data_IF_981942369098
#
_entry.id   IF_981942369098
#
_cell.length_a   1.000
_cell.length_b   1.000
_cell.length_c   1.000
_cell.angle_alpha   90.00
_cell.angle_beta   90.00
_cell.angle_gamma   90.00
#
_symmetry.space_group_name_H-M   'P 1'
#
loop_
_entity.id
_entity.type
_entity.pdbx_description
1 polymer ?
#
# COMPACT_ATOMS: atom_id res chain seq x y z
N UNK A 1 -32.30 9.75 -5.78
CA UNK A 1 -30.90 9.95 -6.05
C UNK A 1 -30.03 9.53 -5.18
N UNK A 2 -29.70 10.46 -4.07
CA UNK A 2 -28.77 10.03 -3.35
C UNK A 2 -28.51 9.07 -2.79
N UNK A 3 -29.64 8.23 -2.32
CA UNK A 3 -29.09 7.00 -1.24
C UNK A 3 -28.78 5.84 -2.19
N UNK A 4 -29.21 5.95 -3.57
CA UNK A 4 -28.81 4.69 -4.64
C UNK A 4 -27.38 4.84 -5.05
N UNK A 5 -27.08 6.41 -5.27
CA UNK A 5 -25.26 6.21 -5.41
C UNK A 5 -24.30 5.63 -4.86
N UNK A 6 -24.99 6.12 -2.77
CA UNK A 6 -23.91 6.12 -1.55
C UNK A 6 -24.20 3.61 -1.86
N UNK A 7 -24.90 3.75 -1.73
CA UNK A 7 -25.62 2.01 -1.86
C UNK A 7 -25.03 1.05 -3.01
N UNK A 8 -24.98 1.87 -3.91
CA UNK A 8 -23.86 1.04 -5.33
C UNK A 8 -22.13 1.66 -5.22
N UNK A 9 -21.90 2.62 -4.30
CA UNK A 9 -20.65 2.92 -4.23
C UNK A 9 -19.92 1.49 -3.04
N UNK A 10 -20.41 1.39 -2.34
CA UNK A 10 -20.25 0.68 -0.66
C UNK A 10 -20.35 -0.80 -1.46
N UNK A 11 -21.34 -1.19 -2.44
CA UNK A 11 -20.99 -2.81 -2.93
C UNK A 11 -19.73 -2.87 -4.04
N UNK A 12 -19.42 -1.82 -4.88
CA UNK A 12 -18.11 -1.93 -5.17
C UNK A 12 -16.92 -1.78 -4.03
N UNK A 13 -16.95 -1.18 -2.85
CA UNK A 13 -15.56 -1.01 -2.18
C UNK A 13 -15.76 -2.67 -1.26
N UNK A 14 -16.80 -2.98 -1.14
CA UNK A 14 -16.87 -4.54 -0.65
C UNK A 14 -16.26 -5.48 -1.51
N UNK A 15 -16.79 -5.84 -2.84
CA UNK A 15 -16.45 -6.14 -3.68
C UNK A 15 -15.10 -6.25 -4.21
N UNK A 16 -14.50 -5.02 -3.93
CA UNK A 16 -12.66 -5.07 -3.97
C UNK A 16 -12.09 -5.38 -2.90
N UNK A 17 -12.63 -5.40 -1.88
CA UNK A 17 -12.28 -6.14 -0.80
C UNK A 17 -12.00 -7.68 -0.69
N UNK A 18 -13.44 -8.17 -1.32
CA UNK A 18 -13.34 -9.06 -1.54
C UNK A 18 -12.51 -10.43 -2.15
N UNK A 19 -12.08 -9.43 -3.73
CA UNK A 19 -11.42 -9.94 -4.31
C UNK A 19 -9.72 -10.05 -3.79
N UNK A 20 -9.27 -8.60 -3.18
CA UNK A 20 -8.24 -8.92 -2.61
C UNK A 20 -8.09 -9.64 -1.82
N UNK A 21 -9.01 -9.76 -0.91
CA UNK A 21 -9.17 -10.56 0.35
C UNK A 21 -8.34 -12.33 0.18
N UNK A 22 -9.77 -12.61 -1.14
CA UNK A 22 -9.97 -13.78 -1.50
C UNK A 22 -9.09 -14.17 -1.83
N UNK A 23 -7.86 -12.90 -3.50
CA UNK A 23 -6.74 -13.56 -3.82
C UNK A 23 -5.74 -13.00 -2.45
N UNK A 24 -5.24 -12.94 -1.72
CA UNK A 24 -4.22 -12.88 -0.46
C UNK A 24 -4.46 -14.13 0.35
N UNK A 25 -5.99 -15.15 0.54
CA UNK A 25 -6.23 -16.23 1.23
C UNK A 25 -5.65 -17.31 0.26
N UNK A 26 -6.17 -17.10 -0.55
CA UNK A 26 -5.80 -18.79 -1.99
C UNK A 26 -4.15 -18.28 -2.09
N UNK A 27 -3.62 -17.35 -2.35
CA UNK A 27 -1.95 -17.16 -2.63
C UNK A 27 -1.36 -17.33 -1.61
N UNK A 28 -1.75 -17.12 -0.40
CA UNK A 28 -1.04 -17.14 0.96
C UNK A 28 -1.31 -18.90 1.27
N UNK A 29 -2.38 -19.87 1.01
CA UNK A 29 -2.24 -20.76 1.28
C UNK A 29 -1.61 -21.53 0.14
N UNK A 30 -1.77 -21.27 -0.99
CA UNK A 30 -0.70 -21.83 -2.02
C UNK A 30 0.89 -21.74 -1.71
N UNK A 31 1.54 -20.66 -1.09
CA UNK A 31 2.83 -20.33 -0.37
C UNK A 31 2.89 -21.16 0.53
N UNK A 32 2.43 -21.30 1.82
CA UNK A 32 2.43 -22.53 2.61
C UNK A 32 2.08 -24.03 2.75
N UNK A 33 1.39 -24.59 1.54
CA UNK A 33 1.40 -25.33 0.90
C UNK A 33 2.91 -25.77 0.38
N UNK A 34 3.28 -25.06 -0.32
CA UNK A 34 4.97 -25.37 -1.01
C UNK A 34 6.01 -24.96 -0.24
N UNK A 35 5.59 -24.23 0.93
CA UNK A 35 6.70 -24.28 2.14
C UNK A 35 7.35 -25.95 2.94
N UNK A 36 5.72 -26.29 3.48
CA UNK A 36 5.52 -27.67 3.72
C UNK A 36 6.19 -28.41 2.77
N UNK A 37 5.66 -28.57 1.55
CA UNK A 37 6.47 -29.74 0.46
C UNK A 37 7.86 -29.57 0.26
N UNK A 38 8.67 -28.33 0.64
CA UNK A 38 10.06 -28.16 1.11
C UNK A 38 10.58 -28.76 2.03
N UNK A 39 9.79 -28.53 3.48
CA UNK A 39 10.57 -29.10 4.54
C UNK A 39 9.90 -30.74 3.96
N UNK A 40 8.99 -31.48 3.69
CA UNK A 40 8.86 -32.99 3.75
C UNK A 40 9.71 -33.79 2.84
N UNK A 41 10.32 -32.75 1.75
CA UNK A 41 11.21 -33.38 0.87
C UNK A 41 13.05 -32.82 1.27
N UNK A 42 12.84 -32.73 3.01
CA UNK A 42 13.81 -33.06 3.97
C UNK A 42 14.87 -31.95 3.87
N UNK A 43 14.53 -30.79 3.45
CA UNK A 43 14.97 -29.36 3.56
C UNK A 43 14.82 -29.13 4.79
N UNK A 44 15.59 -28.21 5.57
CA UNK A 44 15.73 -27.91 6.72
C UNK A 44 14.76 -26.89 7.14
N UNK A 45 14.24 -26.48 8.24
CA UNK A 45 13.55 -24.76 8.01
C UNK A 45 13.97 -23.62 7.94
N UNK A 46 15.09 -23.98 8.24
CA UNK A 46 16.49 -22.64 8.01
C UNK A 46 16.70 -22.53 6.44
N UNK A 47 16.68 -23.42 5.58
CA UNK A 47 16.58 -23.23 4.26
C UNK A 47 15.36 -23.17 3.57
N UNK A 48 14.47 -23.62 4.08
CA UNK A 48 12.79 -23.33 3.59
C UNK A 48 13.10 -21.91 3.79
N UNK A 49 13.38 -21.37 4.68
CA UNK A 49 12.65 -20.17 5.39
C UNK A 49 13.47 -19.13 4.68
N UNK A 50 14.83 -19.36 4.12
CA UNK A 50 15.23 -18.75 3.00
C UNK A 50 15.14 -18.60 1.75
N UNK A 51 14.92 -19.87 1.07
CA UNK A 51 14.25 -20.00 0.11
C UNK A 51 12.91 -19.15 -0.04
N UNK A 52 11.71 -19.17 0.89
CA UNK A 52 10.47 -18.73 0.87
C UNK A 52 10.14 -17.04 0.65
N UNK A 53 11.14 -17.02 2.41
CA UNK A 53 11.42 -15.05 2.62
C UNK A 53 12.47 -14.61 2.24
N UNK A 54 13.60 -14.83 1.48
CA UNK A 54 14.44 -14.81 0.76
C UNK A 54 14.12 -14.71 -0.67
N UNK A 55 14.93 -15.98 -1.36
CA UNK A 55 14.57 -16.02 -2.93
C UNK A 55 13.11 -15.81 -3.91
N UNK A 56 12.05 -16.21 -2.60
CA UNK A 56 10.62 -15.99 -3.08
C UNK A 56 10.17 -14.83 -3.50
N UNK A 57 10.42 -14.16 -2.30
CA UNK A 57 9.97 -12.78 -2.17
C UNK A 57 10.51 -11.77 -3.20
N UNK A 58 12.08 -12.15 -3.34
CA UNK A 58 12.92 -11.56 -4.78
C UNK A 58 11.93 -11.92 -5.88
N UNK A 59 11.67 -12.98 -6.33
CA UNK A 59 10.46 -13.40 -7.36
C UNK A 59 9.49 -12.55 -6.98
N UNK A 60 8.61 -12.53 -6.15
CA UNK A 60 7.65 -11.76 -5.82
C UNK A 60 7.10 -9.94 -6.28
N UNK A 61 8.60 -9.48 -6.00
CA UNK A 61 9.19 -8.15 -6.13
C UNK A 61 9.26 -8.14 -7.86
N UNK A 62 10.00 -8.79 -8.52
CA UNK A 62 10.02 -8.95 -9.66
C UNK A 62 8.96 -9.40 -10.43
N UNK A 63 7.58 -9.98 -10.26
CA UNK A 63 6.11 -10.44 -10.84
C UNK A 63 5.45 -8.86 -10.05
N UNK A 64 5.60 -7.93 -9.15
CA UNK A 64 5.21 -6.68 -9.03
C UNK A 64 5.88 -5.94 -10.18
N UNK A 65 7.03 -5.68 -10.37
CA UNK A 65 7.60 -4.52 -10.56
C UNK A 65 7.26 -4.93 -12.64
N UNK A 66 7.31 -6.39 -13.17
CA UNK A 66 6.75 -6.60 -14.38
C UNK A 66 5.26 -5.75 -14.79
N UNK A 67 4.29 -5.82 -13.78
CA UNK A 67 3.68 -4.93 -13.54
C UNK A 67 3.36 -3.73 -13.75
N UNK A 68 4.22 -3.66 -12.90
CA UNK A 68 4.10 -1.70 -12.46
C UNK A 68 4.63 -1.28 -13.90
N UNK A 69 6.07 -1.63 -14.70
CA UNK A 69 6.68 -1.70 -16.22
C UNK A 69 5.50 -1.69 -17.11
N UNK A 70 4.80 -3.05 -16.76
CA UNK A 70 3.86 -3.18 -18.04
C UNK A 70 2.30 -2.18 -18.27
N UNK A 71 1.99 -1.60 -16.74
CA UNK A 71 1.15 -0.32 -16.32
C UNK A 71 1.26 0.72 -16.83
N UNK A 72 2.42 1.16 -16.89
CA UNK A 72 3.53 2.58 -16.98
C UNK A 72 3.69 2.68 -18.56
N UNK A 73 4.06 1.61 -19.48
CA UNK A 73 3.71 1.69 -20.88
C UNK A 73 2.64 1.12 -20.86
N UNK A 74 1.71 0.43 -21.03
CA UNK A 74 0.18 0.26 -21.10
C UNK A 74 -0.64 0.56 -20.68
N UNK A 75 -1.13 1.56 -20.15
CA UNK A 75 -1.75 2.38 -19.12
C UNK A 75 -3.29 2.13 -19.17
N UNK A 76 -3.61 1.54 -20.72
CA UNK A 76 -5.27 0.94 -20.94
C UNK A 76 -5.38 -0.84 -20.43
N UNK A 77 -3.86 -1.18 -20.05
CA UNK A 77 -4.46 -3.03 -19.92
C UNK A 77 -4.35 -2.70 -17.80
N UNK A 78 -4.29 -1.63 -17.08
CA UNK A 78 -4.23 -1.39 -16.19
C UNK A 78 -5.29 -1.82 -15.34
N UNK A 79 -6.72 -2.13 -16.10
CA UNK A 79 -8.20 -2.61 -15.44
C UNK A 79 -8.02 -3.73 -15.83
N UNK A 80 -7.59 -4.47 -16.91
CA UNK A 80 -7.69 -5.39 -17.38
C UNK A 80 -8.25 -6.71 -16.80
N UNK A 81 -9.01 -7.53 -16.97
CA UNK A 81 -9.11 -8.71 -15.87
C UNK A 81 -8.38 -10.03 -16.90
N UNK A 82 -7.91 -9.73 -18.23
CA UNK A 82 -6.98 -10.75 -18.90
C UNK A 82 -5.54 -11.10 -18.02
N UNK A 83 -5.01 -10.05 -17.41
CA UNK A 83 -3.69 -10.10 -16.82
C UNK A 83 -3.83 -11.39 -15.69
N UNK A 84 -5.13 -11.27 -14.85
CA UNK A 84 -5.29 -11.91 -13.59
C UNK A 84 -5.81 -12.68 -13.68
N UNK A 85 -6.64 -12.58 -14.70
CA UNK A 85 -7.09 -14.48 -14.97
C UNK A 85 -5.81 -15.13 -15.36
N UNK A 86 -5.25 -14.73 -16.13
CA UNK A 86 -4.00 -16.26 -16.78
C UNK A 86 -3.05 -15.75 -16.07
N UNK A 87 -2.74 -15.27 -14.83
CA UNK A 87 -1.78 -15.19 -13.45
C UNK A 87 -2.35 -16.12 -12.75
N UNK A 88 -3.42 -16.34 -12.40
CA UNK A 88 -4.30 -17.14 -11.58
C UNK A 88 -4.13 -18.83 -11.97
N UNK A 89 -4.62 -18.90 -13.38
CA UNK A 89 -4.39 -19.86 -13.99
C UNK A 89 -3.24 -20.77 -14.15
N UNK A 90 -2.23 -19.67 -14.28
CA UNK A 90 -0.49 -20.35 -14.08
C UNK A 90 -0.37 -20.61 -12.80
N UNK A 91 -0.69 -19.85 -11.86
CA UNK A 91 -0.19 -20.04 -10.63
C UNK A 91 -0.61 -21.43 -10.27
N UNK A 92 -2.02 -21.35 -10.64
CA UNK A 92 -2.77 -23.11 -9.86
C UNK A 92 -1.56 -24.50 -10.50
N UNK A 93 -1.70 -24.20 -11.90
CA UNK A 93 -0.28 -25.27 -12.56
C UNK A 93 0.33 -25.41 -11.84
N UNK A 94 1.40 -24.16 -11.82
CA UNK A 94 2.76 -24.13 -10.70
C UNK A 94 2.49 -24.82 -9.04
N UNK A 95 1.52 -24.78 -8.75
CA UNK A 95 0.97 -25.41 -7.41
C UNK A 95 0.71 -26.65 -7.51
N UNK A 96 0.21 -27.26 -8.48
CA UNK A 96 -0.38 -28.58 -8.54
C UNK A 96 0.86 -29.18 -8.97
N UNK A 97 1.71 -28.68 -9.66
CA UNK A 97 3.15 -29.00 -10.07
C UNK A 97 3.99 -29.48 -8.89
N UNK A 98 4.12 -28.29 -8.21
CA UNK A 98 4.95 -28.35 -6.57
C UNK A 98 4.33 -29.41 -5.68
N UNK A 99 3.44 -29.17 -5.26
CA UNK A 99 2.29 -30.37 -4.66
C UNK A 99 2.63 -31.91 -5.11
N UNK A 100 2.28 -32.24 -6.28
CA UNK A 100 2.87 -33.22 -6.76
C UNK A 100 3.98 -34.20 -7.00
N UNK A 101 4.87 -33.60 -7.54
CA UNK A 101 6.24 -34.07 -7.69
C UNK A 101 7.05 -34.22 -6.32
N UNK A 102 7.79 -35.33 -7.12
CA UNK A 102 8.49 -35.36 -5.83
C UNK A 102 10.38 -35.26 -5.70
N UNK A 103 10.77 -35.13 -7.29
CA UNK A 103 11.57 -33.96 -7.85
C UNK A 103 11.83 -32.79 -7.24
N UNK A 104 12.77 -32.34 -6.17
CA UNK A 104 13.35 -30.87 -5.32
C UNK A 104 13.79 -30.04 -6.15
N UNK A 105 14.46 -30.25 -7.31
CA UNK A 105 14.55 -29.01 -7.60
C UNK A 105 13.27 -28.93 -8.94
N UNK A 106 12.27 -29.87 -9.55
CA UNK A 106 11.15 -29.44 -9.66
C UNK A 106 9.99 -28.34 -8.78
N UNK A 107 10.15 -28.47 -7.83
CA UNK A 107 9.65 -28.32 -6.72
C UNK A 107 10.25 -26.33 -6.38
N UNK A 108 11.11 -26.52 -6.65
CA UNK A 108 11.83 -25.32 -6.55
C UNK A 108 11.30 -24.13 -7.62
N UNK A 109 11.46 -24.72 -9.00
CA UNK A 109 11.44 -24.02 -10.17
C UNK A 109 9.99 -23.62 -10.06
N UNK A 110 9.18 -24.51 -9.94
CA UNK A 110 7.51 -24.33 -9.75
C UNK A 110 7.33 -23.37 -8.73
N UNK A 111 8.06 -23.37 -7.94
CA UNK A 111 7.69 -22.54 -6.44
C UNK A 111 8.09 -20.90 -7.17
N UNK A 112 9.52 -20.75 -8.00
CA UNK A 112 9.60 -19.50 -8.39
C UNK A 112 8.64 -19.06 -9.39
N UNK A 113 8.21 -19.46 -10.54
CA UNK A 113 6.86 -19.53 -11.29
C UNK A 113 5.82 -18.98 -10.25
N UNK A 114 5.63 -19.76 -9.25
CA UNK A 114 4.16 -19.51 -8.46
C UNK A 114 4.40 -17.98 -8.08
N UNK A 115 5.70 -17.96 -7.44
CA UNK A 115 6.19 -16.52 -6.17
C UNK A 115 6.34 -15.31 -7.74
N UNK A 116 6.30 -15.71 -8.30
CA UNK A 116 6.25 -14.22 -9.93
C UNK A 116 4.85 -13.92 -10.19
N UNK A 117 4.06 -15.34 -10.18
CA UNK A 117 2.88 -15.41 -10.73
C UNK A 117 1.79 -14.74 -9.23
N UNK A 118 2.13 -14.68 -7.94
CA UNK A 118 1.73 -14.28 -6.55
C UNK A 118 1.95 -12.32 -6.70
N UNK A 119 3.29 -12.08 -7.25
CA UNK A 119 3.62 -10.76 -7.77
C UNK A 119 3.10 -10.25 -8.14
N UNK A 120 2.52 -10.60 -9.62
CA UNK A 120 1.51 -10.57 -10.67
C UNK A 120 0.42 -10.56 -10.43
N UNK A 121 -0.49 -11.02 -9.36
CA UNK A 121 -1.55 -10.65 -9.22
C UNK A 121 -1.78 -9.62 -7.77
N UNK A 122 -0.59 -9.81 -7.29
CA UNK A 122 -0.64 -8.72 -5.81
C UNK A 122 -0.45 -7.43 -6.46
N UNK A 123 0.33 -7.03 -7.38
CA UNK A 123 0.53 -6.28 -8.69
C UNK A 123 -0.90 -5.35 -9.07
N UNK A 124 -1.84 -5.82 -9.48
CA UNK A 124 -3.13 -6.38 -10.05
C UNK A 124 -4.06 -5.58 -9.05
N UNK A 125 -4.46 -6.13 -8.06
CA UNK A 125 -4.97 -6.25 -6.86
C UNK A 125 -4.46 -4.55 -5.89
N UNK A 126 -3.36 -4.68 -6.05
CA UNK A 126 -3.07 -3.28 -5.30
C UNK A 126 -3.26 -1.58 -6.65
N UNK A 127 -3.10 -2.10 -7.76
CA UNK A 127 -3.57 -1.08 -8.73
C UNK A 127 -5.41 -0.67 -8.85
N UNK A 128 -6.07 -2.38 -8.12
CA UNK A 128 -7.20 -1.84 -7.82
C UNK A 128 -7.87 -0.91 -7.10
N UNK A 129 -7.12 -1.70 -5.88
CA UNK A 129 -7.29 -0.45 -4.73
C UNK A 129 -7.09 0.59 -5.01
N UNK A 130 -5.89 1.55 -5.66
CA UNK A 130 -5.60 2.88 -5.82
C UNK A 130 -6.20 3.48 -6.86
N UNK A 131 -6.93 2.81 -8.33
CA UNK A 131 -7.90 3.36 -8.62
C UNK A 131 -9.26 3.36 -8.62
N UNK A 132 -10.02 2.50 -7.78
CA UNK A 132 -11.28 1.89 -7.65
C UNK A 132 -11.79 2.57 -6.31
N UNK A 133 -10.82 2.34 -4.55
CA UNK A 133 -10.93 3.27 -3.62
C UNK A 133 -10.99 4.42 -3.31
N UNK A 134 -11.35 4.98 -2.84
CA UNK A 134 -11.04 6.76 -2.38
C UNK A 134 -9.89 6.35 -1.18
N UNK A 135 -9.40 7.70 -1.47
CA UNK A 135 -7.63 7.61 -0.19
C UNK A 135 -8.81 7.69 0.98
N UNK A 136 -9.60 8.02 1.29
CA UNK A 136 -9.85 7.85 3.08
C UNK A 136 -10.64 6.86 3.22
N UNK A 137 -10.64 5.45 2.37
CA UNK A 137 -11.26 4.07 2.40
C UNK A 137 -10.20 3.17 2.05
N UNK A 138 -8.85 3.41 1.79
CA UNK A 138 -7.75 2.21 0.97
C UNK A 138 -7.20 1.66 2.44
N UNK A 139 -7.05 2.31 3.47
CA UNK A 139 -6.79 1.58 5.03
C UNK A 139 -7.56 0.29 5.07
N UNK A 140 -8.73 0.82 5.34
CA UNK A 140 -10.07 -0.30 6.19
C UNK A 140 -9.94 -1.21 4.87
N UNK A 141 -9.95 -0.91 3.27
CA UNK A 141 -10.23 -2.04 2.92
C UNK A 141 -9.36 -2.85 2.47
N UNK A 142 -7.59 -2.44 2.29
CA UNK A 142 -6.38 -3.14 2.75
C UNK A 142 -6.56 -3.86 3.57
N UNK A 143 -6.65 -3.42 4.69
CA UNK A 143 -6.26 -3.76 6.45
C UNK A 143 -7.10 -5.09 6.67
N UNK A 144 -8.68 -4.44 6.26
CA UNK A 144 -9.18 -5.63 6.17
C UNK A 144 -9.82 -6.90 5.23
N UNK A 145 -8.96 -6.46 4.13
CA UNK A 145 -9.30 -7.71 3.09
C UNK A 145 -7.29 -8.92 3.66
N UNK A 146 -6.50 -7.93 3.57
CA UNK A 146 -5.27 -8.55 3.89
C UNK A 146 -5.59 -9.23 5.38
N UNK A 147 -6.42 -8.79 6.27
CA UNK A 147 -6.61 -9.23 7.69
C UNK A 147 -7.27 -11.15 7.65
N UNK A 148 -8.40 -11.01 6.76
CA UNK A 148 -8.70 -11.60 6.16
C UNK A 148 -7.96 -12.89 5.33
N UNK A 149 -7.27 -12.68 4.50
CA UNK A 149 -6.56 -13.08 3.43
C UNK A 149 -5.35 -13.86 4.83
N UNK A 150 -4.90 -13.19 5.18
CA UNK A 150 -3.88 -13.59 6.38
C UNK A 150 -4.15 -14.53 7.50
N UNK A 151 -5.27 -14.23 8.12
CA UNK A 151 -6.34 -15.15 9.50
C UNK A 151 -6.71 -16.08 8.29
N UNK A 152 -7.36 -16.16 7.33
CA UNK A 152 -7.97 -17.49 6.67
C UNK A 152 -6.76 -18.25 6.41
N UNK A 153 -5.83 -18.17 6.10
CA UNK A 153 -4.44 -18.90 5.46
C UNK A 153 -3.60 -19.67 7.18
N UNK A 154 -4.14 -18.85 8.14
CA UNK A 154 -3.69 -19.46 9.48
C UNK A 154 -4.39 -20.63 9.73
N UNK A 155 -5.79 -20.29 9.93
CA UNK A 155 -6.36 -21.17 10.16
C UNK A 155 -6.51 -22.46 9.57
N UNK A 156 -6.13 -22.18 8.07
CA UNK A 156 -6.22 -23.29 7.18
C UNK A 156 -5.50 -24.24 7.10
N UNK A 157 -4.28 -23.25 8.22
CA UNK A 157 -2.63 -24.28 8.46
C UNK A 157 -2.90 -24.65 10.03
N UNK A 158 -3.90 -23.99 10.39
CA UNK A 158 -3.85 -24.83 12.01
C UNK A 158 -3.92 -26.06 12.11
N UNK A 159 -4.96 -26.83 11.73
CA UNK A 159 -5.53 -28.31 12.37
C UNK A 159 -4.69 -29.25 12.45
N UNK A 160 -3.51 -29.54 12.14
CA UNK A 160 -3.25 -30.63 11.25
C UNK A 160 -1.97 -29.93 12.36
N UNK A 161 -1.43 -29.48 13.06
CA UNK A 161 -0.30 -29.46 14.17
C UNK A 161 0.91 -29.53 13.06
N UNK A 162 1.22 -28.73 12.13
CA UNK A 162 2.11 -28.98 10.88
C UNK A 162 1.52 -29.90 9.83
N UNK A 163 0.89 -30.44 10.07
CA UNK A 163 0.49 -31.48 9.15
C UNK A 163 -0.93 -30.92 7.48
N UNK A 164 -0.75 -29.94 7.55
CA UNK A 164 -1.48 -29.36 6.25
C UNK A 164 -1.31 -30.73 5.53
N UNK A 165 -3.00 -30.58 4.98
CA UNK A 165 -3.59 -31.83 3.96
C UNK A 165 -2.24 -31.74 3.03
N UNK A 166 -1.79 -32.67 2.60
CA UNK A 166 -0.71 -32.80 2.04
C UNK A 166 -0.62 -33.11 1.13
N UNK A 167 -0.60 -32.98 -0.72
CA UNK A 167 -0.94 -33.39 -1.56
C UNK A 167 -2.37 -33.11 -2.10
N UNK A 168 -3.36 -33.76 -2.24
CA UNK A 168 -4.78 -33.66 -2.36
C UNK A 168 -5.40 -32.65 -2.28
N UNK A 169 -5.64 -32.47 -0.55
CA UNK A 169 -6.34 -31.63 0.20
C UNK A 169 -5.86 -30.47 0.03
N UNK A 170 -4.48 -30.12 -0.14
CA UNK A 170 -4.03 -28.67 0.16
C UNK A 170 -4.39 -28.39 -1.65
N UNK A 171 -4.24 -29.08 -2.29
CA UNK A 171 -4.71 -28.88 -3.53
C UNK A 171 -5.61 -28.70 -4.25
N UNK A 172 -6.39 -29.05 -3.75
CA UNK A 172 -8.29 -28.79 -3.30
C UNK A 172 -8.77 -27.93 -2.91
N UNK A 173 -8.04 -27.60 -1.64
CA UNK A 173 -8.29 -26.38 -1.10
C UNK A 173 -7.77 -24.92 -1.56
N UNK A 174 -6.83 -24.88 -2.13
CA UNK A 174 -6.00 -24.01 -2.80
C UNK A 174 -6.94 -23.58 -4.38
N UNK A 175 -7.38 -24.83 -5.38
CA UNK A 175 -7.91 -24.89 -6.23
C UNK A 175 -9.71 -24.16 -6.29
N UNK A 176 -10.23 -24.36 -4.95
CA UNK A 176 -11.24 -24.30 -5.01
C UNK A 176 -10.96 -22.38 -4.63
N UNK A 177 -10.86 -21.73 -3.91
CA UNK A 177 -10.10 -20.85 -3.60
C UNK A 177 -9.46 -19.85 -4.43
N UNK A 178 -9.07 -20.49 -5.40
CA UNK A 178 -8.57 -19.75 -6.88
C UNK A 178 -9.79 -19.43 -8.09
N UNK A 179 -10.62 -20.88 -7.69
CA UNK A 179 -12.01 -20.87 -8.69
C UNK A 179 -12.64 -19.60 -7.96
N UNK A 180 -12.93 -19.60 -6.72
CA UNK A 180 -14.04 -18.63 -6.41
C UNK A 180 -13.27 -16.73 -6.87
N UNK A 181 -11.65 -17.15 -6.89
CA UNK A 181 -11.18 -15.94 -7.04
C UNK A 181 -11.28 -15.08 -8.32
N UNK A 182 -11.38 -16.50 -9.59
CA UNK A 182 -11.99 -16.42 -11.13
C UNK A 182 -12.82 -15.84 -11.47
N UNK A 183 -14.07 -16.43 -10.44
CA UNK A 183 -15.28 -15.72 -10.38
C UNK A 183 -15.34 -14.32 -10.28
N UNK A 184 -14.74 -13.63 -9.07
CA UNK A 184 -14.49 -12.42 -8.75
C UNK A 184 -13.82 -11.66 -9.78
N UNK A 185 -12.53 -12.40 -10.74
CA UNK A 185 -12.11 -11.21 -11.20
C UNK A 185 -12.76 -11.74 -12.76
N UNK A 186 -13.58 -12.77 -13.31
CA UNK A 186 -14.86 -12.49 -14.83
C UNK A 186 -15.56 -11.57 -14.77
N UNK A 187 -15.96 -10.91 -13.19
CA UNK A 187 -17.04 -9.85 -12.90
C UNK A 187 -16.00 -8.51 -12.60
N UNK A 188 -14.99 -8.54 -13.17
CA UNK A 188 -14.08 -7.28 -12.84
C UNK A 188 -14.33 -6.05 -13.95
N UNK A 189 -15.30 -4.80 -13.58
CA UNK A 189 -15.85 -3.81 -14.63
C UNK A 189 -14.21 -3.44 -14.60
N UNK A 190 -14.09 -2.42 -15.61
CA UNK A 190 -12.96 -1.56 -16.40
C UNK A 190 -13.09 -0.81 -15.34
N UNK A 191 -10.96 0.01 -14.97
CA UNK A 191 -11.55 0.66 -14.14
C UNK A 191 -12.32 2.30 -14.35
N UNK A 192 -12.83 2.92 -13.30
CA UNK A 192 -13.38 4.21 -13.41
C UNK A 192 -12.24 4.93 -14.30
N UNK A 193 -12.48 5.59 -15.54
CA UNK A 193 -11.49 6.64 -16.39
C UNK A 193 -11.45 8.12 -15.51
N UNK A 194 -10.20 8.12 -14.72
CA UNK A 194 -10.26 9.41 -13.98
C UNK A 194 -10.52 10.36 -14.70
N UNK A 195 -11.11 11.60 -14.53
CA UNK A 195 -11.25 12.48 -15.34
C UNK A 195 -10.34 13.03 -15.98
N UNK A 196 -9.27 13.20 -16.85
CA UNK A 196 -8.33 13.94 -16.73
C UNK A 196 -8.33 15.80 -16.76
N UNK A 197 -8.20 15.50 -15.98
CA UNK A 197 -8.15 17.07 -15.30
C UNK A 197 -8.26 17.74 -13.68
N UNK A 198 -7.95 16.70 -12.99
CA UNK A 198 -8.20 16.77 -11.49
C UNK A 198 -6.86 16.40 -10.64
N UNK A 199 -5.51 16.27 -11.41
CA UNK A 199 -4.43 15.63 -11.10
C UNK A 199 -4.07 16.95 -11.09
N UNK A 200 -3.97 17.77 -9.77
CA UNK A 200 -2.80 18.55 -8.82
C UNK A 200 -1.53 17.64 -9.58
N UNK A 201 -0.71 18.18 -10.48
CA UNK A 201 0.45 17.69 -10.41
C UNK A 201 1.60 18.62 -9.35
N UNK A 202 1.33 17.77 -8.23
CA UNK A 202 1.93 18.41 -7.23
C UNK A 202 3.53 17.63 -6.95
N UNK A 203 4.37 18.28 -7.66
CA UNK A 203 5.96 18.01 -7.77
C UNK A 203 6.53 17.22 -6.89
N UNK A 204 5.87 16.15 -6.82
CA UNK A 204 6.71 15.31 -5.89
C UNK A 204 8.14 15.38 -6.70
N UNK A 205 9.20 15.22 -5.84
CA UNK A 205 10.85 15.97 -6.45
C UNK A 205 11.06 13.99 -6.50
N UNK A 206 11.59 14.07 -7.26
CA UNK A 206 12.47 12.38 -7.70
C UNK A 206 12.89 12.38 -6.17
N UNK A 207 14.04 13.19 -5.48
CA UNK A 207 14.41 12.80 -3.88
C UNK A 207 13.35 12.62 -3.28
N UNK A 208 12.38 13.41 -3.21
CA UNK A 208 10.83 12.51 -2.03
C UNK A 208 10.58 11.33 -2.27
N UNK A 209 10.42 10.77 -3.60
CA UNK A 209 10.19 9.51 -3.88
C UNK A 209 11.37 8.46 -3.73
N UNK A 210 12.56 9.09 -3.81
CA UNK A 210 13.91 8.19 -3.51
C UNK A 210 13.79 7.80 -2.12
N UNK A 211 13.99 9.10 -1.31
CA UNK A 211 13.55 8.93 0.40
C UNK A 211 12.48 8.09 0.73
N UNK A 212 11.41 7.93 0.11
CA UNK A 212 10.36 7.34 0.28
C UNK A 212 10.68 5.56 0.47
N UNK A 213 11.10 5.38 -1.27
CA UNK A 213 11.64 3.78 -1.28
C UNK A 213 12.74 3.44 -0.72
N UNK A 214 13.56 4.06 0.15
CA UNK A 214 15.04 4.09 1.00
C UNK A 214 14.34 3.39 2.53
N UNK A 215 13.74 4.69 2.59
CA UNK A 215 12.89 4.51 4.16
C UNK A 215 11.89 3.21 4.09
N UNK A 216 11.39 2.97 3.40
CA UNK A 216 10.30 1.39 3.13
C UNK A 216 11.01 0.25 3.10
N UNK A 217 12.78 0.40 2.29
CA UNK A 217 13.70 -0.71 1.78
C UNK A 217 14.42 -1.28 3.34
N UNK A 218 14.50 -0.23 3.64
CA UNK A 218 15.35 -0.59 5.01
C UNK A 218 14.64 -0.47 6.47
N UNK A 219 13.17 0.21 6.16
CA UNK A 219 12.48 -0.33 7.50
C UNK A 219 11.95 -1.72 7.34
N UNK A 220 11.68 -2.21 6.13
CA UNK A 220 11.07 -3.92 5.69
C UNK A 220 12.65 -4.64 5.98
N UNK A 221 13.74 -4.18 5.55
CA UNK A 221 14.68 -5.07 6.39
C UNK A 221 14.46 -5.22 8.06
N UNK A 222 14.53 -3.93 8.31
CA UNK A 222 14.69 -4.06 9.85
C UNK A 222 13.95 -4.64 10.53
N UNK A 223 12.21 -5.27 10.18
CA UNK A 223 11.44 -5.82 10.35
C UNK A 223 11.97 -6.93 10.42
N UNK A 224 12.60 -7.33 9.15
CA UNK A 224 12.76 -9.13 9.21
C UNK A 224 13.76 -8.98 10.23
N UNK A 225 14.82 -8.35 10.29
CA UNK A 225 15.99 -8.83 11.55
C UNK A 225 15.61 -8.58 12.60
N UNK A 226 15.36 -7.81 13.19
CA UNK A 226 14.32 -7.80 14.52
C UNK A 226 13.40 -8.60 14.91
N UNK A 227 13.22 -9.80 13.94
CA UNK A 227 12.09 -10.59 14.51
C UNK A 227 12.89 -12.11 14.42
N UNK A 228 14.26 -11.77 13.60
CA UNK A 228 14.55 -13.43 13.53
C UNK A 228 15.58 -13.66 14.94
N UNK A 229 16.60 -12.30 15.33
CA UNK A 229 17.18 -12.95 16.46
C UNK A 229 16.24 -13.37 18.48
N UNK A 230 15.00 -12.77 18.12
CA UNK A 230 14.33 -12.83 19.66
C UNK A 230 13.70 -14.72 19.23
N UNK A 231 13.50 -14.69 17.57
CA UNK A 231 12.69 -15.78 17.31
C UNK A 231 14.09 -17.32 17.82
N UNK A 232 15.16 -16.91 17.45
CA UNK A 232 16.08 -18.38 18.02
C UNK A 232 16.29 -18.87 19.56
N UNK A 233 15.96 -18.01 20.64
CA UNK A 233 15.76 -18.18 21.38
C UNK A 233 14.24 -18.52 22.41
N UNK A 234 13.03 -17.41 21.73
CA UNK A 234 11.88 -18.11 22.20
C UNK A 234 11.28 -19.26 21.59
N UNK A 235 11.74 -19.82 20.64
CA UNK A 235 10.99 -21.56 20.12
C UNK A 235 10.18 -22.27 21.11
N UNK A 236 10.67 -21.82 22.53
CA UNK A 236 10.08 -23.42 23.09
C UNK A 236 9.05 -22.52 24.42
N UNK A 237 9.22 -21.31 24.41
CA UNK A 237 8.10 -20.71 25.50
C UNK A 237 7.03 -19.59 25.29
N UNK A 238 6.76 -19.59 23.91
CA UNK A 238 5.99 -18.26 23.20
C UNK A 238 4.93 -19.02 22.87
N UNK A 239 3.57 -19.32 22.70
CA UNK A 239 2.71 -19.59 21.77
C UNK A 239 2.47 -18.60 20.55
N UNK A 240 3.81 -18.77 19.85
CA UNK A 240 3.45 -17.79 18.46
C UNK A 240 2.43 -17.98 17.34
N UNK A 241 1.80 -19.25 17.48
CA UNK A 241 0.13 -19.63 16.49
C UNK A 241 -0.45 -18.51 17.12
N UNK A 242 -0.72 -18.06 18.30
CA UNK A 242 -1.83 -17.62 19.26
C UNK A 242 -1.42 -16.05 18.56
N UNK A 243 -0.19 -15.31 18.81
CA UNK A 243 0.28 -14.35 19.10
C UNK A 243 0.07 -13.36 17.37
N UNK A 244 -0.20 -14.42 16.23
CA UNK A 244 -0.47 -14.24 14.63
C UNK A 244 -2.03 -13.56 14.90
N UNK A 245 -2.77 -14.22 15.46
CA UNK A 245 -4.45 -13.43 15.49
C UNK A 245 -4.35 -11.79 15.67
N UNK A 246 -3.55 -11.45 16.68
CA UNK A 246 -3.07 -10.04 16.81
C UNK A 246 -2.80 -9.39 15.41
N UNK A 247 -1.83 -10.10 14.59
CA UNK A 247 -1.62 -9.77 13.47
C UNK A 247 -2.73 -8.87 12.48
N UNK A 248 -3.45 -9.87 12.64
CA UNK A 248 -5.09 -9.65 12.10
C UNK A 248 -5.72 -8.65 12.67
N UNK A 249 -5.84 -8.33 14.09
CA UNK A 249 -6.13 -7.02 14.59
C UNK A 249 -5.66 -6.03 14.34
N UNK A 250 -4.62 -6.08 14.27
CA UNK A 250 -3.93 -4.79 13.77
C UNK A 250 -3.93 -4.48 12.19
N UNK A 251 -3.71 -5.24 11.50
CA UNK A 251 -4.30 -4.78 9.98
C UNK A 251 -5.68 -4.24 10.05
N UNK A 252 -6.59 -4.17 10.58
CA UNK A 252 -7.81 -4.04 10.52
C UNK A 252 -7.74 -2.42 11.11
N UNK A 253 -7.62 -2.72 12.56
CA UNK A 253 -7.29 -1.32 13.05
C UNK A 253 -6.65 -0.21 12.58
N UNK A 254 -5.15 -0.98 11.69
CA UNK A 254 -4.26 0.27 11.55
C UNK A 254 -4.97 0.61 9.86
N UNK A 255 -5.73 -0.02 9.59
CA UNK A 255 -6.67 0.48 8.21
C UNK A 255 -8.01 1.91 8.93
N UNK A 256 -8.18 1.77 9.72
CA UNK A 256 -9.00 2.63 10.45
C UNK A 256 -8.06 3.68 10.86
N UNK A 257 -7.15 3.38 11.59
CA UNK A 257 -6.88 4.93 12.43
C UNK A 257 -5.64 5.73 10.76
N UNK A 258 -5.00 5.21 9.80
CA UNK A 258 -4.74 5.41 8.98
C UNK A 258 -5.98 5.99 7.90
N UNK A 259 -7.12 5.42 7.91
CA UNK A 259 -8.40 6.12 6.74
C UNK A 259 -8.75 7.46 7.72
N UNK A 260 -8.28 7.76 9.39
CA UNK A 260 -8.93 8.82 9.73
C UNK A 260 -7.82 9.77 9.59
N UNK A 261 -6.62 9.66 10.07
CA UNK A 261 -5.77 10.09 10.26
C UNK A 261 -4.06 9.46 9.49
N UNK A 262 -3.42 9.89 8.68
CA UNK A 262 -2.36 9.20 7.68
C UNK A 262 -1.06 9.29 9.17
N UNK A 263 -0.97 10.32 9.21
CA UNK A 263 0.12 10.52 10.39
C UNK A 263 0.15 9.56 12.13
N UNK A 264 -1.26 9.31 12.38
CA UNK A 264 -0.88 8.45 13.47
C UNK A 264 -0.61 6.73 12.69
N UNK A 265 -1.08 6.65 11.39
CA UNK A 265 -0.84 5.34 11.07
C UNK A 265 0.73 5.59 10.45
N UNK A 266 1.38 6.51 10.03
CA UNK A 266 2.86 6.31 10.13
C UNK A 266 3.55 6.28 11.20
N UNK A 267 3.00 6.79 12.40
CA UNK A 267 3.87 6.91 13.70
C UNK A 267 3.61 5.59 14.53
N UNK A 268 2.82 4.90 14.03
CA UNK A 268 2.40 3.55 14.93
C UNK A 268 3.18 2.38 14.30
N UNK A 269 3.33 2.65 13.05
CA UNK A 269 4.23 1.33 12.30
C UNK A 269 5.95 1.06 13.01
N UNK A 270 5.57 2.46 13.23
CA UNK A 270 7.48 2.53 14.34
C UNK A 270 7.79 1.71 15.11
N UNK A 271 6.42 1.41 16.09
CA UNK A 271 6.29 0.34 17.50
C UNK A 271 7.04 -0.73 16.68
N UNK A 272 6.18 -1.67 15.88
CA UNK A 272 6.94 -2.59 15.40
C UNK A 272 8.12 -2.98 15.50
N UNK A 273 9.28 -1.80 14.51
CA UNK A 273 10.70 -2.14 15.45
C UNK A 273 11.17 -2.26 16.73
N UNK A 274 10.41 -1.46 17.71
CA UNK A 274 10.41 -1.62 18.95
C UNK A 274 10.78 -2.44 19.68
N UNK A 275 9.01 -3.46 19.67
CA UNK A 275 9.00 -4.48 20.00
C UNK A 275 9.65 -5.73 20.45
N UNK A 276 10.23 -6.01 19.84
CA UNK A 276 11.21 -7.14 19.53
C UNK A 276 12.79 -7.40 20.10
N UNK A 277 13.08 -5.59 20.21
CA UNK A 277 14.05 -5.44 21.47
C UNK A 277 13.65 -5.76 22.52
N UNK A 278 12.09 -5.22 22.81
CA UNK A 278 11.56 -5.24 24.33
C UNK A 278 11.36 -6.86 24.67
N UNK A 279 10.83 -7.42 23.23
CA UNK A 279 11.55 -9.12 23.74
C UNK A 279 12.38 -9.70 24.22
N UNK A 280 13.38 -8.94 23.89
CA UNK A 280 14.88 -9.47 24.69
C UNK A 280 15.37 -8.97 25.91
N UNK A 281 14.75 -7.87 26.23
CA UNK A 281 14.48 -7.15 27.43
C UNK A 281 14.22 -8.06 28.64
N UNK A 282 12.75 -8.86 28.37
CA UNK A 282 12.37 -9.55 29.36
C UNK A 282 12.25 -11.15 28.97
N UNK A 283 13.44 -11.26 28.60
CA UNK A 283 13.70 -12.86 28.40
C UNK A 283 13.87 -13.20 29.56
N UNK A 284 12.95 -14.81 29.79
CA UNK A 284 13.15 -15.40 31.20
C UNK A 284 11.77 -15.54 31.64
N UNK A 285 10.64 -14.39 31.17
CA UNK A 285 9.26 -14.28 31.95
C UNK A 285 8.51 -14.77 30.39
N UNK A 286 7.90 -16.14 30.68
CA UNK A 286 7.12 -16.52 29.56
C UNK A 286 5.69 -15.75 29.20
N UNK A 287 5.30 -15.34 30.51
CA UNK A 287 3.78 -14.37 30.19
C UNK A 287 4.59 -12.73 29.70
N UNK A 288 5.40 -11.97 30.03
CA UNK A 288 5.90 -11.39 29.70
C UNK A 288 6.27 -11.07 28.07
N UNK A 289 7.30 -12.16 27.58
CA UNK A 289 7.16 -12.35 26.15
C UNK A 289 6.29 -12.73 25.23
N UNK A 290 5.50 -13.26 25.60
CA UNK A 290 4.05 -13.79 24.80
C UNK A 290 3.84 -12.07 24.78
N UNK A 291 3.41 -11.22 25.96
CA UNK A 291 2.47 -10.27 25.72
C UNK A 291 2.97 -9.41 24.42
N UNK A 292 4.81 -9.64 24.75
CA UNK A 292 5.42 -8.58 23.94
C UNK A 292 5.91 -8.73 22.14
N UNK A 293 5.51 -10.21 22.01
CA UNK A 293 4.94 -10.77 21.12
C UNK A 293 3.48 -10.45 20.16
N UNK A 294 2.71 -10.12 20.80
CA UNK A 294 1.24 -9.93 20.85
C UNK A 294 1.15 -8.31 20.42
N UNK A 295 1.83 -7.97 20.73
CA UNK A 295 2.07 -6.30 20.40
C UNK A 295 3.12 -6.12 19.23
N UNK A 296 3.96 -7.04 19.19
CA UNK A 296 4.80 -6.80 18.07
C UNK A 296 4.25 -7.36 16.84
N UNK A 297 3.53 -8.64 16.90
CA UNK A 297 2.29 -9.04 15.33
C UNK A 297 1.34 -8.00 15.42
N UNK A 298 0.51 -7.28 16.37
CA UNK A 298 -0.31 -5.71 16.32
C UNK A 298 0.23 -4.83 15.80
N UNK A 299 1.21 -4.53 15.92
CA UNK A 299 2.15 -3.01 15.34
C UNK A 299 2.32 -3.53 14.12
N UNK A 300 2.79 -4.86 13.39
CA UNK A 300 3.25 -5.32 12.06
C UNK A 300 2.09 -5.43 11.24
N UNK A 301 0.90 -4.73 11.78
CA UNK A 301 -0.46 -4.48 10.95
C UNK A 301 -0.32 -3.13 10.52
N UNK A 302 0.47 -2.39 11.20
CA UNK A 302 -0.10 -0.85 10.73
C UNK A 302 1.54 -0.72 9.82
N UNK A 303 2.40 -1.35 10.03
CA UNK A 303 3.46 -1.16 9.11
C UNK A 303 3.22 -1.96 7.70
N UNK A 304 2.05 -2.98 7.50
CA UNK A 304 1.86 -3.52 6.45
C UNK A 304 1.06 -2.90 6.01
N UNK A 305 0.31 -1.97 6.53
CA UNK A 305 -0.78 -1.05 6.03
C UNK A 305 -0.01 -0.12 5.47
N UNK A 306 0.84 0.90 6.50
CA UNK A 306 1.62 1.81 6.10
C UNK A 306 2.44 2.39 4.75
N UNK A 307 3.42 0.93 4.74
CA UNK A 307 3.84 0.07 3.40
C UNK A 307 3.08 0.75 2.00
N UNK A 308 1.71 0.25 1.92
CA UNK A 308 0.74 -0.13 0.89
C UNK A 308 0.21 1.55 0.68
N UNK A 309 -0.32 2.15 1.82
CA UNK A 309 -0.46 3.65 1.61
C UNK A 309 0.00 4.75 0.95
N UNK A 310 1.28 4.73 1.44
CA UNK A 310 2.55 5.61 1.14
C UNK A 310 2.39 5.87 -0.25
N UNK A 311 2.35 4.78 -1.13
CA UNK A 311 2.50 5.16 -2.28
C UNK A 311 1.26 5.04 -2.92
N UNK A 312 0.38 4.23 -2.58
CA UNK A 312 -1.08 4.45 -2.91
C UNK A 312 -1.32 6.08 -3.34
N UNK A 313 -1.00 6.93 -1.74
CA UNK A 313 -1.67 7.96 -1.47
C UNK A 313 -0.71 8.81 -3.04
N UNK A 314 0.69 8.52 -2.93
CA UNK A 314 1.50 9.03 -3.97
C UNK A 314 0.99 9.09 -5.68
N UNK A 315 0.52 7.76 -5.74
CA UNK A 315 -0.15 7.40 -6.74
C UNK A 315 -1.52 8.16 -7.31
N UNK A 316 -2.24 8.53 -6.37
CA UNK A 316 -3.49 8.83 -6.17
C UNK A 316 -3.14 10.35 -6.63
N UNK A 317 -1.90 10.84 -6.00
CA UNK A 317 -1.34 12.63 -6.70
C UNK A 317 -0.65 12.98 -7.82
N UNK A 318 0.33 11.51 -8.24
CA UNK A 318 1.14 11.56 -9.72
C UNK A 318 -0.30 11.30 -10.50
N UNK A 319 -1.16 10.79 -10.37
CA UNK A 319 -1.87 9.87 -11.50
C UNK A 319 -1.07 8.59 -11.98
N UNK A 320 0.00 8.48 -11.49
CA UNK A 320 0.71 6.89 -12.30
C UNK A 320 0.90 6.05 -11.32
N UNK A 321 -0.42 4.86 -12.08
CA UNK A 321 -0.10 3.60 -11.91
C UNK A 321 0.70 3.07 -11.32
N UNK A 322 2.21 3.06 -11.64
CA UNK A 322 3.51 2.26 -11.17
C UNK A 322 3.61 2.49 -9.89
N UNK A 323 2.95 3.44 -8.72
CA UNK A 323 3.51 3.71 -7.66
C UNK A 323 2.61 3.49 -6.81
N UNK A 324 1.24 2.90 -7.44
CA UNK A 324 0.04 2.04 -6.56
C UNK A 324 1.45 0.55 -5.45
N UNK A 325 1.91 0.08 -6.58
CA UNK A 325 2.50 -1.31 -6.29
C UNK A 325 3.86 -0.84 -6.00
N UNK A 326 4.35 0.29 -5.84
CA UNK A 326 5.88 0.08 -4.91
C UNK A 326 6.02 -0.23 -3.74
N UNK A 327 5.46 0.00 -3.25
CA UNK A 327 5.00 -0.23 -1.88
C UNK A 327 5.30 -1.43 -1.51
N UNK A 328 4.53 -3.02 -1.73
CA UNK A 328 4.91 -3.88 -1.89
C UNK A 328 5.93 -4.12 -2.52
N UNK A 329 6.42 -4.30 -3.45
CA UNK A 329 7.97 -4.28 -4.30
C UNK A 329 9.10 -3.74 -3.58
N UNK A 330 8.68 -2.69 -2.83
CA UNK A 330 9.95 -2.50 -1.78
C UNK A 330 10.09 -2.83 -1.08
N UNK A 331 8.85 -3.38 -0.10
CA UNK A 331 8.77 -4.14 1.03
C UNK A 331 9.06 -5.32 1.17
N UNK A 332 9.25 -6.02 -0.70
CA UNK A 332 9.54 -7.60 -0.35
C UNK A 332 10.76 -7.41 -1.08
N UNK A 333 11.35 -6.27 -1.55
CA UNK A 333 13.44 -6.49 -1.57
C UNK A 333 13.76 -6.44 -0.13
N UNK A 334 13.01 -5.38 0.73
CA UNK A 334 13.32 -5.30 2.18
C UNK A 334 13.83 -6.64 2.76
N UNK A 335 12.15 -7.10 2.97
CA UNK A 335 12.40 -8.22 3.54
C UNK A 335 13.22 -9.65 3.08
N UNK A 336 13.57 -9.67 1.94
CA UNK A 336 14.02 -10.57 1.10
C UNK A 336 15.91 -9.98 1.85
N UNK A 337 16.03 -8.64 1.68
CA UNK A 337 17.88 -8.77 2.53
C UNK A 337 17.30 -8.78 3.94
N UNK A 338 16.79 -8.88 4.65
CA UNK A 338 16.94 -8.97 6.06
C UNK A 338 16.64 -10.00 6.28
N UNK A 339 16.33 -11.11 5.64
CA UNK A 339 16.21 -12.34 5.56
C UNK A 339 17.61 -13.32 5.42
N UNK A 340 17.93 -12.67 4.44
CA UNK A 340 19.48 -12.65 3.95
C UNK A 340 20.53 -12.29 4.72
N UNK A 341 20.13 -11.31 5.67
CA UNK A 341 21.55 -10.44 6.56
C UNK A 341 21.36 -11.64 7.64
N UNK A 342 20.17 -11.79 8.57
CA UNK A 342 19.80 -12.73 9.49
C UNK A 342 20.68 -14.00 9.47
N UNK A 343 20.64 -14.67 8.30
CA UNK A 343 21.35 -15.86 7.60
C UNK A 343 22.87 -15.91 7.36
N UNK A 344 23.31 -14.69 7.31
CA UNK A 344 25.04 -13.96 7.30
C UNK A 344 25.56 -13.70 8.39
N UNK A 345 24.31 -13.27 9.96
CA UNK A 345 24.79 -12.57 10.77
C UNK A 345 24.06 -13.53 11.69
N UNK A 346 24.47 -14.22 12.64
CA UNK A 346 24.13 -14.43 13.85
C UNK A 346 24.60 -14.03 15.07
N UNK A 347 23.91 -14.07 16.14
CA UNK A 347 25.19 -13.75 17.58
C UNK A 347 24.60 -12.09 17.82
N UNK A 348 25.67 -11.57 18.22
CA UNK A 348 26.06 -10.27 18.52
C UNK A 348 26.28 -9.59 17.02
N UNK A 349 26.77 -9.87 15.90
CA UNK A 349 27.02 -9.60 14.67
C UNK A 349 25.87 -8.72 14.06
N UNK A 350 24.58 -10.02 14.41
CA UNK A 350 22.84 -9.57 14.11
C UNK A 350 22.66 -8.26 14.86
N UNK A 351 22.56 -8.37 15.65
CA UNK A 351 21.95 -7.63 17.64
C UNK A 351 22.42 -5.98 16.93
N UNK A 352 23.93 -6.04 16.30
CA UNK A 352 24.86 -4.71 16.19
C UNK A 352 24.24 -3.86 14.87
N UNK A 353 23.79 -5.15 13.70
CA UNK A 353 23.50 -4.81 12.37
C UNK A 353 22.25 -4.27 12.60
N UNK A 354 21.02 -5.35 13.47
CA UNK A 354 19.78 -4.49 13.21
C UNK A 354 19.80 -3.20 14.18
N UNK A 355 20.19 -2.87 15.08
CA UNK A 355 20.63 -1.79 16.14
C UNK A 355 21.20 -0.43 15.11
N UNK A 356 21.89 -0.44 14.40
CA UNK A 356 22.20 0.68 13.25
C UNK A 356 21.55 0.81 12.33
N UNK A 357 21.21 -0.38 11.80
CA UNK A 357 19.92 -0.13 10.51
C UNK A 357 18.69 0.62 11.74
N UNK A 358 17.64 0.48 12.25
CA UNK A 358 17.27 0.75 13.59
C UNK A 358 17.42 1.99 13.65
N UNK A 359 18.47 2.71 13.71
CA UNK A 359 18.61 4.14 14.55
C UNK A 359 18.69 4.80 12.89
N UNK A 360 19.09 4.50 12.29
CA UNK A 360 19.07 5.10 10.64
C UNK A 360 17.90 4.68 10.21
N UNK A 361 17.00 3.96 10.35
CA UNK A 361 15.67 3.92 9.87
C UNK A 361 15.10 5.18 10.73
N UNK A 362 15.35 5.32 12.29
CA UNK A 362 14.50 6.04 12.70
C UNK A 362 14.64 7.70 12.01
N UNK A 363 15.86 7.91 11.59
CA UNK A 363 16.15 9.00 11.62
C UNK A 363 15.43 9.44 10.17
N UNK A 364 15.99 8.81 9.33
CA UNK A 364 15.01 8.90 7.58
C UNK A 364 13.72 9.02 7.82
N UNK A 365 13.06 8.02 8.37
CA UNK A 365 11.70 7.93 8.12
C UNK A 365 10.97 9.08 9.34
N UNK A 366 11.94 10.21 10.33
CA UNK A 366 11.32 11.41 10.30
C UNK A 366 11.48 12.36 9.42
N UNK A 367 12.31 12.70 8.83
CA UNK A 367 12.64 13.24 7.06
C UNK A 367 11.65 12.74 6.50
N UNK A 368 10.88 11.61 6.29
CA UNK A 368 10.10 11.18 5.36
C UNK A 368 8.90 11.99 5.42
N UNK A 369 8.54 11.41 7.08
CA UNK A 369 7.42 12.03 8.20
C UNK A 369 7.34 13.21 8.08
N UNK A 370 8.35 14.55 8.02
CA UNK A 370 8.32 15.96 8.11
C UNK A 370 7.70 16.42 6.26
N UNK A 371 7.98 15.98 5.53
CA UNK A 371 8.23 16.13 3.98
C UNK A 371 6.76 15.63 3.61
N UNK A 372 6.39 14.66 4.13
CA UNK A 372 5.09 13.71 3.50
C UNK A 372 4.05 14.76 4.31
N UNK A 373 3.55 14.81 5.60
CA UNK A 373 2.91 15.20 6.45
C UNK A 373 3.14 16.36 7.27
N UNK A 374 4.18 16.50 7.62
CA UNK A 374 4.07 18.36 7.92
C UNK A 374 4.33 19.35 7.15
N UNK A 375 5.22 19.08 6.34
CA UNK A 375 5.75 20.82 5.61
C UNK A 375 4.46 20.51 4.25
N UNK A 376 3.60 19.42 4.19
CA UNK A 376 2.28 19.67 2.92
C UNK A 376 1.58 20.53 3.83
N UNK A 377 1.34 21.67 3.30
CA UNK A 377 0.89 22.42 3.20
C UNK A 377 -0.58 22.24 2.59
N UNK A 378 -1.80 21.89 3.75
CA UNK A 378 -3.00 22.20 3.07
C UNK A 378 -3.07 23.14 1.79
N UNK A 379 -3.44 22.21 0.67
CA UNK A 379 -4.15 22.49 -0.70
C UNK A 379 -4.89 23.91 -0.51
N UNK A 380 -5.91 24.11 0.55
CA UNK A 380 -6.33 25.25 0.85
C UNK A 380 -5.79 26.23 1.08
N UNK A 381 -4.70 26.44 2.06
CA UNK A 381 -3.86 26.89 2.64
C UNK A 381 -2.89 27.60 1.88
N UNK A 382 -2.38 26.61 0.87
CA UNK A 382 -1.70 27.20 -0.36
C UNK A 382 -2.45 28.36 -1.47
N UNK A 383 -4.06 27.68 -1.92
CA UNK A 383 -4.77 28.44 -2.61
C UNK A 383 -4.84 29.81 -1.80
N UNK A 384 -5.25 29.83 -0.51
CA UNK A 384 -5.45 30.87 0.53
C UNK A 384 -4.37 31.78 0.38
N UNK A 385 -3.32 31.71 0.01
CA UNK A 385 -1.62 32.31 0.51
C UNK A 385 -2.04 33.01 -1.07
N UNK A 386 -1.82 31.98 -2.21
CA UNK A 386 -1.95 32.57 -3.64
C UNK A 386 -2.68 33.50 -4.18
N UNK A 387 -4.34 33.29 -3.30
CA UNK A 387 -5.13 33.90 -3.52
C UNK A 387 -4.73 35.27 -3.06
N UNK A 388 -4.57 35.98 -1.77
CA UNK A 388 -3.95 36.87 -0.74
C UNK A 388 -2.66 37.78 -1.57
N UNK A 389 -1.78 36.65 -2.63
CA UNK A 389 -0.76 37.10 -3.01
C UNK A 389 -1.33 37.90 -4.30
N UNK A 390 -2.10 37.28 -5.17
CA UNK A 390 -2.58 37.91 -6.31
C UNK A 390 -3.28 38.88 -6.03
N UNK A 391 -3.74 39.17 -4.98
CA UNK A 391 -4.94 40.35 -4.83
C UNK A 391 -3.94 41.43 -4.28
N UNK A 392 -2.95 40.85 -3.84
CA UNK A 392 -2.32 42.37 -3.40
C UNK A 392 -1.17 42.67 -4.31
N UNK A 393 -0.58 41.74 -5.13
CA UNK A 393 0.33 42.50 -6.32
C UNK A 393 -0.60 43.00 -7.51
N UNK A 394 -2.19 43.02 -7.65
CA UNK A 394 -3.11 43.27 -8.57
C UNK A 394 -3.87 44.56 -7.88
N UNK A 395 -3.78 44.64 -6.37
CA UNK A 395 -4.72 46.31 -5.99
C UNK A 395 -6.19 45.59 -6.12
N UNK A 396 -6.45 44.18 -5.55
CA UNK A 396 -7.49 43.74 -5.87
C UNK A 396 -8.10 44.32 -4.39
N UNK A 397 -10.00 44.63 -4.72
CA UNK A 397 -10.69 44.76 -3.91
C UNK A 397 -11.10 43.78 -2.94
N UNK A 398 -11.74 43.30 -1.35
CA UNK A 398 -12.46 42.41 -1.17
C UNK A 398 -13.44 41.59 -1.82
N UNK A 399 -14.35 42.55 -2.92
CA UNK A 399 -15.05 42.29 -3.08
C UNK A 399 -15.00 41.58 -4.34
N UNK A 400 -13.65 42.23 -5.40
CA UNK A 400 -13.07 41.13 -6.36
C UNK A 400 -12.29 39.95 -5.97
N UNK A 401 -12.03 39.96 -4.80
CA UNK A 401 -10.94 39.14 -4.59
C UNK A 401 -12.45 37.89 -4.18
N UNK A 402 -13.60 37.95 -3.80
CA UNK A 402 -14.24 36.63 -3.70
C UNK A 402 -14.47 36.87 -5.16
N UNK A 403 -14.80 37.37 -5.99
CA UNK A 403 -15.20 37.16 -7.39
C UNK A 403 -14.09 36.02 -7.88
N UNK A 404 -12.62 36.83 -7.77
CA UNK A 404 -12.29 36.08 -8.42
C UNK A 404 -11.85 34.81 -7.99
N UNK A 405 -11.80 34.25 -6.62
CA UNK A 405 -11.82 33.42 -6.08
C UNK A 405 -13.15 32.00 -7.41
N UNK A 406 -13.89 32.77 -7.48
CA UNK A 406 -15.29 31.92 -7.80
C UNK A 406 -14.82 31.65 -9.52
N UNK A 407 -14.41 32.67 -9.90
CA UNK A 407 -13.89 32.89 -11.82
C UNK A 407 -12.96 31.78 -11.67
N UNK A 408 -11.77 31.49 -10.36
CA UNK A 408 -10.37 30.08 -10.58
C UNK A 408 -11.32 29.11 -10.40
N UNK A 409 -12.63 28.89 -10.09
CA UNK A 409 -13.03 27.62 -9.73
C UNK A 409 -14.25 27.37 -10.65
N UNK A 410 -14.05 28.35 -12.09
CA UNK A 410 -14.59 27.85 -13.20
C UNK A 410 -16.06 28.25 -13.54
N UNK A 411 -16.63 29.04 -12.22
CA UNK A 411 -18.47 29.04 -12.21
C UNK A 411 -18.80 30.41 -13.37
N UNK A 412 -19.68 30.37 -14.49
CA UNK A 412 -20.02 31.34 -14.51
C UNK A 412 -20.34 32.97 -14.51
N UNK A 413 -20.90 33.84 -15.00
CA UNK A 413 -21.04 34.95 -14.30
C UNK A 413 -22.59 34.63 -13.55
N UNK A 414 -23.53 34.20 -14.03
CA UNK A 414 -24.63 33.93 -13.40
C UNK A 414 -24.60 32.83 -12.11
N UNK A 415 -24.09 32.12 -11.83
CA UNK A 415 -23.65 31.03 -10.74
C UNK A 415 -22.49 31.98 -9.14
N UNK A 416 -21.65 32.59 -10.52
CA UNK A 416 -21.05 34.19 -9.18
C UNK A 416 -21.96 35.32 -8.50
N UNK A 417 -23.14 35.35 -9.63
CA UNK A 417 -24.28 36.69 -8.68
C UNK A 417 -25.03 35.64 -7.85
N UNK A 418 -25.64 34.45 -8.36
CA UNK A 418 -26.36 33.47 -7.17
C UNK A 418 -25.95 33.29 -6.04
N UNK A 419 -24.24 32.82 -6.54
CA UNK A 419 -23.49 32.57 -5.36
C UNK A 419 -23.06 33.77 -3.59
N UNK A 420 -22.94 35.03 -4.25
CA UNK A 420 -22.52 36.42 -3.69
C UNK A 420 -23.96 37.13 -3.53
N UNK A 421 -25.05 36.16 -4.11
CA UNK A 421 -26.26 37.02 -3.82
C UNK A 421 -26.29 38.85 -4.24
N UNK A 422 -25.72 38.57 -5.85
CA UNK A 422 -25.88 40.23 -6.40
C UNK A 422 -26.51 40.12 -7.76
N UNK A 423 -26.22 41.19 -8.68
CA UNK A 423 -26.76 41.11 -9.67
C UNK A 423 -25.68 40.42 -10.71
N UNK A 424 -25.66 39.97 -11.79
CA UNK A 424 -24.79 39.58 -13.12
C UNK A 424 -24.40 40.91 -13.54
N UNK A 425 -25.07 41.76 -13.67
CA UNK A 425 -24.67 43.54 -14.51
C UNK A 425 -23.53 43.92 -12.94
N UNK A 426 -23.47 43.48 -11.82
CA UNK A 426 -22.53 43.56 -10.95
C UNK A 426 -21.33 42.49 -10.80
N UNK A 427 -21.50 41.55 -11.13
CA UNK A 427 -20.29 40.72 -11.37
C UNK A 427 -19.89 41.13 -12.54
N UNK A 428 -20.04 41.33 -13.96
CA UNK A 428 -20.34 41.73 -15.07
C UNK A 428 -18.97 43.05 -14.86
N UNK A 429 -19.31 44.13 -14.02
CA UNK A 429 -18.78 45.36 -13.44
C UNK A 429 -17.58 45.05 -12.65
N UNK A 430 -17.63 44.08 -11.88
CA UNK A 430 -16.32 43.47 -10.92
C UNK A 430 -15.27 42.85 -12.01
N UNK A 431 -15.73 42.10 -12.44
CA UNK A 431 -15.11 41.26 -13.64
C UNK A 431 -14.55 42.16 -14.37
N UNK A 432 -14.83 43.02 -15.53
CA UNK A 432 -14.15 44.49 -15.90
C UNK A 432 -13.12 45.06 -15.14
N UNK A 433 -13.31 45.47 -13.80
CA UNK A 433 -12.81 45.74 -12.64
C UNK A 433 -11.12 45.10 -12.64
N UNK A 434 -11.66 43.99 -12.75
CA UNK A 434 -10.67 42.70 -12.21
C UNK A 434 -9.26 42.75 -13.62
N UNK A 435 -10.02 42.29 -14.94
CA UNK A 435 -9.50 42.79 -16.10
C UNK A 435 -8.51 43.51 -15.78
N UNK A 436 -8.85 44.97 -15.92
CA UNK A 436 -8.11 46.28 -15.98
C UNK A 436 -7.25 46.76 -15.44
N UNK A 437 -7.35 45.67 -13.53
CA UNK A 437 -6.61 45.84 -12.84
C UNK A 437 -5.10 44.96 -13.28
N UNK A 438 -5.49 43.85 -13.74
CA UNK A 438 -4.63 42.73 -14.23
C UNK A 438 -3.87 42.82 -15.63
N UNK A 439 -4.57 43.57 -15.98
CA UNK A 439 -4.00 43.94 -17.48
C UNK A 439 -4.31 42.83 -18.59
N UNK A 440 -5.30 41.74 -18.37
CA UNK A 440 -5.70 40.30 -18.46
C UNK A 440 -6.95 41.14 -19.88
N UNK A 441 -7.40 40.54 -20.56
CA UNK A 441 -8.19 40.87 -22.22
C UNK A 441 -9.09 39.54 -22.12
N UNK A 442 -9.35 38.47 -21.39
CA UNK A 442 -9.98 37.34 -21.19
C UNK A 442 -10.04 36.52 -20.56
N UNK A 443 -11.35 36.05 -19.86
CA UNK A 443 -11.17 35.03 -18.66
C UNK A 443 -10.72 33.36 -18.30
N UNK A 444 -9.98 33.59 -19.75
CA UNK A 444 -8.76 31.97 -19.97
C UNK A 444 -7.64 32.84 -19.65
N UNK A 445 -7.57 33.87 -20.48
CA UNK A 445 -5.87 34.72 -19.88
C UNK A 445 -5.58 34.97 -17.80
N UNK A 446 -6.70 35.32 -17.52
CA UNK A 446 -7.11 35.39 -16.39
C UNK A 446 -6.58 34.39 -15.46
N UNK A 447 -7.44 33.59 -15.93
CA UNK A 447 -7.00 32.18 -15.22
C UNK A 447 -6.08 31.27 -15.54
N UNK A 448 -5.43 31.68 -16.61
CA UNK A 448 -3.89 31.11 -16.45
C UNK A 448 -2.53 31.63 -16.34
N UNK A 449 -2.94 33.12 -16.11
CA UNK A 449 -1.84 33.65 -15.37
C UNK A 449 -1.64 33.86 -13.88
N UNK A 450 -3.32 33.90 -13.54
CA UNK A 450 -3.13 32.96 -11.47
C UNK A 450 -2.96 31.38 -11.78
N UNK A 451 -2.79 31.00 -12.75
CA UNK A 451 -2.39 29.34 -12.61
C UNK A 451 -0.68 29.49 -12.99
N UNK A 452 -0.23 30.02 -13.69
CA UNK A 452 0.84 30.21 -14.49
C UNK A 452 1.69 30.95 -12.84
N UNK A 453 1.73 31.63 -12.20
CA UNK A 453 1.72 32.40 -10.97
C UNK A 453 2.34 30.89 -10.01
N UNK A 454 1.85 29.90 -10.91
CA UNK A 454 2.28 28.48 -9.58
C UNK A 454 3.94 28.54 -9.62
N UNK A 455 4.77 28.64 -10.79
CA UNK A 455 6.02 28.56 -10.95
C UNK A 455 7.04 29.83 -9.78
N UNK A 456 6.43 30.68 -9.75
CA UNK A 456 7.33 31.84 -9.27
C UNK A 456 7.29 32.11 -8.06
N UNK A 457 6.50 30.88 -6.73
CA UNK A 457 6.70 30.53 -5.33
C UNK A 457 7.36 29.16 -5.30
N UNK A 458 8.57 29.27 -5.36
CA UNK A 458 8.96 28.43 -4.47
C UNK A 458 10.09 28.23 -3.81
#
# INVERSE_FOLDING_TARGET
MRSDKTARAGGKHLYIAALIGLGFLWTGTAYIAQAYRLLALGLSGETVNLLTCGAYYVCQAAGIGAVALLFHKRTALSGGKALPLCATLFALICTAAALYSSALWLVIATGTLLNISIGVLSGCYLTRLATDIPQQRRGLVFGGAYAFGSLGTWLISLPMGGRFLWHSGSFFAVALLALLSLLLIKRLEPPVKAKNGEYERTGFGKKLILLAVAVLLLLSMENTLGFAFPLGGAQNSVYIEFTRVFYGVGLIVAGFVSDKNRRWGAVCCLAALAFPFAALALGGSMGGETAMWMLAYFFLGFWSVYRILVFSDISGRTGLPVFAVSGLLVGRLGEAAGTMGAALCTGTPLIVLSGAVFVLVIALFFLLYEKLYVSAVPAELLEQQRLAEYVRRFGLSAREQDILSLIVKGMSNAEIANALYITGSTVKFHVGNIFKKTGKGSRLELIADYKLGRETVR
#
